data_IF_274097061738
#
_entry.id   IF_274097061738
#
_cell.length_a   1.000
_cell.length_b   1.000
_cell.length_c   1.000
_cell.angle_alpha   90.00
_cell.angle_beta   90.00
_cell.angle_gamma   90.00
#
_symmetry.space_group_name_H-M   'P 1'
#
loop_
_entity.id
_entity.type
_entity.pdbx_description
1 polymer ?
#
# COMPACT_ATOMS: atom_id res chain seq x y z
N UNK A 1 11.31 52.18 39.25
CA UNK A 1 11.79 50.61 39.73
C UNK A 1 11.01 49.33 39.07
N UNK A 2 9.33 49.98 38.98
CA UNK A 2 8.73 48.75 38.16
C UNK A 2 8.31 48.32 37.21
N UNK A 3 9.07 49.18 36.12
CA UNK A 3 9.47 48.88 34.99
C UNK A 3 10.88 47.81 34.50
N UNK A 4 11.81 47.83 35.40
CA UNK A 4 12.93 46.66 35.42
C UNK A 4 12.43 45.65 35.94
N UNK A 5 11.59 45.80 37.24
CA UNK A 5 11.22 44.38 37.55
C UNK A 5 11.02 43.69 36.79
N UNK A 6 9.83 44.36 35.84
CA UNK A 6 8.97 43.47 35.00
C UNK A 6 9.89 43.08 33.61
N UNK A 7 11.32 43.56 33.06
CA UNK A 7 11.73 43.20 32.33
C UNK A 7 12.89 41.84 32.55
N UNK A 8 12.84 41.87 34.09
CA UNK A 8 13.81 41.05 34.48
C UNK A 8 12.98 39.66 34.75
N UNK A 9 11.60 39.62 35.36
CA UNK A 9 10.57 38.70 35.02
C UNK A 9 10.63 37.83 33.74
N UNK A 10 10.32 39.11 32.65
CA UNK A 10 9.95 38.61 30.92
C UNK A 10 11.05 38.00 30.53
N UNK A 11 12.84 38.41 30.75
CA UNK A 11 13.66 37.41 30.69
C UNK A 11 14.19 36.11 31.70
N UNK A 12 13.42 35.96 32.80
CA UNK A 12 13.33 34.68 33.39
C UNK A 12 12.77 33.76 32.89
N UNK A 13 10.98 34.36 32.30
CA UNK A 13 10.48 33.28 31.80
C UNK A 13 10.41 32.59 30.51
N UNK A 14 11.51 33.57 29.34
CA UNK A 14 12.27 33.11 28.15
C UNK A 14 13.18 32.20 28.60
N UNK A 15 14.55 31.96 29.73
CA UNK A 15 14.89 31.19 29.81
C UNK A 15 14.66 29.76 30.48
N UNK A 16 13.89 29.59 30.94
CA UNK A 16 12.70 28.50 31.66
C UNK A 16 11.92 27.52 30.46
N UNK A 17 11.51 28.16 29.11
CA UNK A 17 11.26 28.02 28.16
C UNK A 17 11.94 26.96 27.55
N UNK A 18 13.46 27.00 27.49
CA UNK A 18 14.07 26.36 26.73
C UNK A 18 14.59 24.82 26.94
N UNK A 19 14.11 24.26 28.58
CA UNK A 19 14.53 22.86 28.86
C UNK A 19 13.69 21.77 29.01
N UNK A 20 12.73 21.55 28.67
CA UNK A 20 11.45 20.71 28.05
C UNK A 20 11.17 20.13 26.99
N UNK A 21 12.78 20.12 26.02
CA UNK A 21 12.90 19.31 24.81
C UNK A 21 14.33 18.43 25.69
N UNK A 22 14.70 17.27 26.37
CA UNK A 22 15.24 16.50 26.96
C UNK A 22 14.73 15.44 27.45
N UNK A 23 13.90 14.64 26.07
CA UNK A 23 13.33 13.65 26.20
C UNK A 23 14.26 11.86 25.65
N UNK A 24 15.44 11.61 26.64
CA UNK A 24 15.83 10.79 26.25
C UNK A 24 15.34 9.40 26.49
N UNK A 25 14.64 9.12 25.54
CA UNK A 25 13.95 7.62 25.47
C UNK A 25 13.09 7.35 23.94
N UNK A 26 13.28 7.77 23.04
CA UNK A 26 12.81 7.05 21.78
C UNK A 26 13.87 7.23 20.88
N UNK A 27 15.03 6.50 20.85
CA UNK A 27 16.25 6.44 19.62
C UNK A 27 16.38 4.81 19.87
N UNK A 28 15.27 3.84 20.09
CA UNK A 28 15.16 2.70 19.37
C UNK A 28 14.62 2.82 17.79
N UNK A 29 15.25 3.37 17.14
CA UNK A 29 15.72 3.54 15.42
C UNK A 29 15.68 1.68 15.49
N UNK A 30 14.77 0.75 14.86
CA UNK A 30 15.34 -0.35 14.76
C UNK A 30 16.44 -0.08 14.19
N UNK A 31 17.92 -0.66 14.75
CA UNK A 31 18.78 -0.69 13.79
C UNK A 31 18.45 -1.35 12.66
N UNK A 32 18.61 -0.82 11.29
CA UNK A 32 18.76 -1.58 10.03
C UNK A 32 19.68 -2.88 9.75
N UNK A 33 20.21 -3.10 10.70
CA UNK A 33 21.08 -4.09 10.66
C UNK A 33 20.79 -5.67 11.34
N UNK A 34 19.34 -5.45 12.03
CA UNK A 34 18.73 -6.62 12.90
C UNK A 34 17.67 -6.99 11.98
N UNK A 35 18.07 -7.47 11.30
CA UNK A 35 16.77 -8.38 10.29
C UNK A 35 17.36 -8.37 8.81
N UNK A 36 18.75 -7.91 8.22
CA UNK A 36 18.59 -8.91 7.22
C UNK A 36 19.03 -10.59 7.57
N UNK A 37 17.54 -11.06 7.55
CA UNK A 37 17.89 -12.26 7.31
C UNK A 37 18.45 -12.49 5.54
N UNK A 38 19.66 -13.00 5.82
CA UNK A 38 20.45 -13.17 4.30
C UNK A 38 19.05 -14.05 3.82
N UNK A 39 18.85 -13.24 3.15
CA UNK A 39 17.90 -14.13 1.92
C UNK A 39 19.17 -14.71 1.06
N UNK A 40 18.36 -16.26 1.63
CA UNK A 40 19.41 -17.26 0.02
C UNK A 40 18.80 -16.60 -1.20
N UNK A 41 20.03 -16.53 -2.11
CA UNK A 41 19.50 -16.25 -3.30
C UNK A 41 18.50 -17.06 -3.53
N UNK A 42 17.53 -16.55 -3.98
CA UNK A 42 16.72 -16.82 -4.69
C UNK A 42 16.76 -17.51 -5.74
N UNK A 43 16.98 -18.97 -6.55
CA UNK A 43 17.53 -19.22 -7.52
C UNK A 43 16.47 -18.40 -8.74
N UNK A 44 17.30 -17.77 -9.06
CA UNK A 44 16.42 -16.86 -9.87
C UNK A 44 16.04 -18.01 -11.34
N UNK A 45 14.94 -18.44 -11.15
CA UNK A 45 14.67 -19.50 -12.42
C UNK A 45 13.94 -18.69 -13.83
N UNK A 46 14.27 -17.43 -13.51
CA UNK A 46 13.70 -16.46 -14.42
C UNK A 46 12.55 -15.81 -14.24
N UNK A 47 11.85 -16.75 -13.71
CA UNK A 47 10.28 -16.12 -12.75
C UNK A 47 9.84 -14.68 -12.62
N UNK A 48 8.97 -14.13 -12.86
CA UNK A 48 8.68 -13.23 -12.44
C UNK A 48 6.92 -13.04 -11.91
N UNK A 49 6.65 -12.50 -10.75
CA UNK A 49 5.27 -12.06 -10.54
C UNK A 49 5.05 -10.73 -9.88
N UNK A 50 4.19 -9.88 -10.49
CA UNK A 50 3.54 -8.52 -10.77
C UNK A 50 2.03 -8.61 -9.62
N UNK A 51 2.34 -8.08 -8.69
CA UNK A 51 1.38 -8.15 -7.81
C UNK A 51 0.92 -6.72 -8.25
N UNK A 52 -0.64 -6.95 -8.15
CA UNK A 52 -1.52 -5.63 -8.53
C UNK A 52 -3.01 -6.08 -7.42
N UNK A 53 -3.06 -4.98 -6.92
CA UNK A 53 -4.12 -4.80 -5.99
C UNK A 53 -5.40 -3.36 -6.60
N UNK A 54 -5.72 -3.94 -7.14
CA UNK A 54 -6.85 -3.58 -8.04
C UNK A 54 -8.14 -2.93 -7.14
N UNK A 55 -8.37 -1.50 -6.60
CA UNK A 55 -9.44 -1.34 -5.63
C UNK A 55 -10.09 -0.27 -6.81
N UNK A 56 -11.81 -1.23 -7.47
CA UNK A 56 -12.30 -0.78 -8.48
C UNK A 56 -12.55 0.85 -7.61
N UNK A 57 -13.41 1.20 -6.48
CA UNK A 57 -14.00 2.20 -6.03
C UNK A 57 -15.01 2.64 -6.46
N UNK A 58 -15.28 3.87 -6.50
CA UNK A 58 -16.22 5.10 -7.39
C UNK A 58 -16.34 5.04 -8.38
N UNK A 59 -14.55 4.85 -9.24
CA UNK A 59 -14.05 4.79 -10.43
C UNK A 59 -14.81 3.95 -11.02
N UNK A 60 -14.58 2.49 -11.05
CA UNK A 60 -15.43 1.29 -11.25
C UNK A 60 -16.47 1.63 -11.32
N UNK A 61 -17.67 1.63 -10.76
CA UNK A 61 -18.69 1.55 -10.30
C UNK A 61 -19.42 2.63 -11.07
N UNK A 62 -19.43 3.98 -11.16
CA UNK A 62 -19.62 4.91 -11.87
C UNK A 62 -19.12 4.76 -13.60
N UNK A 63 -17.74 4.60 -13.85
CA UNK A 63 -17.12 4.88 -15.16
C UNK A 63 -16.68 3.30 -15.92
N UNK A 64 -16.72 2.22 -14.62
CA UNK A 64 -15.69 1.11 -15.17
C UNK A 64 -14.21 1.22 -15.78
N UNK A 65 -13.88 1.70 -14.99
CA UNK A 65 -12.16 2.07 -15.40
C UNK A 65 -10.91 1.29 -14.30
N UNK A 66 -11.87 0.44 -14.06
CA UNK A 66 -11.11 -0.90 -13.67
C UNK A 66 -10.98 -1.95 -14.37
N UNK A 67 -12.54 -2.09 -15.06
CA UNK A 67 -13.11 -2.92 -15.86
C UNK A 67 -12.20 -2.81 -17.40
N UNK A 68 -11.71 -1.33 -17.74
CA UNK A 68 -10.78 -1.20 -18.96
C UNK A 68 -9.43 -1.43 -18.47
N UNK A 69 -9.22 -0.98 -17.58
CA UNK A 69 -7.81 -1.73 -17.31
C UNK A 69 -7.09 -2.85 -17.22
N UNK A 70 -8.51 -3.71 -16.62
CA UNK A 70 -8.19 -5.60 -16.60
C UNK A 70 -8.66 -5.70 -18.40
N UNK A 71 -9.25 -5.45 -19.04
CA UNK A 71 -9.15 -5.63 -20.48
C UNK A 71 -7.88 -5.15 -21.14
N UNK A 72 -7.17 -4.05 -20.77
CA UNK A 72 -6.41 -4.00 -21.53
C UNK A 72 -4.96 -4.87 -21.37
N UNK A 73 -4.88 -5.15 -20.38
CA UNK A 73 -4.10 -6.54 -19.60
C UNK A 73 -4.26 -7.38 -20.56
N UNK A 74 -5.42 -8.03 -20.24
CA UNK A 74 -6.04 -8.89 -21.36
C UNK A 74 -5.71 -8.73 -22.35
N UNK A 75 -5.21 -7.99 -23.18
CA UNK A 75 -4.73 -7.88 -24.69
C UNK A 75 -3.62 -8.10 -24.48
N UNK A 76 -2.80 -7.90 -23.78
CA UNK A 76 -1.24 -8.35 -23.71
C UNK A 76 -0.89 -9.91 -23.18
N UNK A 77 -0.11 -10.24 -24.73
CA UNK A 77 0.50 -11.76 -24.48
C UNK A 77 1.53 -11.86 -23.25
N UNK A 78 1.11 -12.62 -22.13
CA UNK A 78 2.74 -12.62 -21.14
C UNK A 78 3.69 -13.54 -21.43
N UNK A 79 5.05 -13.50 -21.41
CA UNK A 79 5.40 -14.63 -21.26
C UNK A 79 5.38 -15.92 -20.48
N UNK A 80 6.08 -17.40 -20.90
CA UNK A 80 5.30 -18.49 -19.90
C UNK A 80 6.09 -17.76 -18.36
N UNK A 81 6.94 -17.34 -18.16
CA UNK A 81 7.90 -17.14 -16.96
C UNK A 81 7.31 -15.87 -16.59
N UNK A 82 6.27 -14.74 -16.55
CA UNK A 82 5.80 -13.87 -16.13
C UNK A 82 4.17 -13.74 -15.92
N UNK A 83 3.72 -13.84 -14.60
CA UNK A 83 2.68 -13.52 -13.93
C UNK A 83 2.33 -12.53 -13.00
N UNK A 84 1.03 -11.93 -13.09
CA UNK A 84 0.12 -10.90 -12.89
C UNK A 84 -0.52 -11.49 -11.82
N UNK A 85 -0.59 -11.05 -10.43
CA UNK A 85 -1.44 -11.71 -9.58
C UNK A 85 -2.22 -10.01 -8.68
N UNK A 86 -3.51 -10.61 -9.07
CA UNK A 86 -4.52 -9.19 -8.64
C UNK A 86 -5.55 -9.46 -8.11
N UNK A 87 -5.44 -8.59 -7.33
CA UNK A 87 -6.75 -8.80 -5.96
C UNK A 87 -8.05 -7.74 -6.82
N UNK A 88 -9.15 -7.93 -7.10
CA UNK A 88 -10.16 -6.80 -7.07
C UNK A 88 -11.26 -6.86 -5.89
N UNK A 89 -11.55 -5.59 -5.25
CA UNK A 89 -12.33 -5.61 -4.93
C UNK A 89 -12.98 -3.92 -4.78
N UNK A 90 -13.39 -3.63 -3.89
CA UNK A 90 -13.76 -2.07 -3.26
C UNK A 90 -14.68 -1.08 -4.09
N UNK A 91 -15.29 -2.17 -5.29
CA UNK A 91 -16.63 -1.77 -5.95
C UNK A 91 -17.48 -2.07 -5.16
N UNK A 92 -19.13 -1.08 -5.22
CA UNK A 92 -20.29 -1.74 -5.08
C UNK A 92 -20.57 -2.11 -6.79
N UNK A 93 -20.22 -2.03 -7.77
CA UNK A 93 -20.36 -2.76 -8.97
C UNK A 93 -19.56 -2.86 -10.10
N UNK A 94 -19.18 -3.67 -11.08
CA UNK A 94 -18.40 -3.86 -11.66
C UNK A 94 -18.86 -3.57 -12.97
N UNK A 95 -18.15 -3.86 -14.36
CA UNK A 95 -18.54 -3.31 -15.30
C UNK A 95 -18.50 -4.24 -16.46
N UNK A 96 -17.52 -5.67 -15.56
CA UNK A 96 -17.59 -6.77 -16.48
C UNK A 96 -18.59 -8.07 -15.80
N UNK A 97 -18.28 -9.03 -16.65
CA UNK A 97 -19.33 -10.20 -15.74
C UNK A 97 -18.25 -11.08 -15.22
N UNK A 98 -17.42 -10.76 -15.02
CA UNK A 98 -16.57 -11.95 -14.10
C UNK A 98 -16.04 -11.56 -12.30
N UNK A 99 -15.76 -10.01 -12.57
CA UNK A 99 -15.77 -10.02 -11.24
C UNK A 99 -17.06 -9.42 -10.34
N UNK A 100 -17.18 -10.44 -8.61
CA UNK A 100 -17.81 -10.38 -8.13
C UNK A 100 -18.18 -8.66 -7.47
N UNK A 101 -18.89 -7.75 -7.31
CA UNK A 101 -18.79 -6.48 -6.43
C UNK A 101 -18.65 -7.50 -4.59
N UNK A 102 -19.79 -8.38 -4.56
CA UNK A 102 -19.68 -8.92 -3.45
C UNK A 102 -18.41 -9.61 -2.88
N UNK A 103 -17.54 -9.61 -3.21
CA UNK A 103 -16.32 -10.59 -3.05
C UNK A 103 -14.72 -9.88 -3.39
N UNK A 104 -13.77 -10.17 -2.64
CA UNK A 104 -12.64 -9.84 -2.83
C UNK A 104 -12.15 -10.91 -3.64
N UNK A 105 -11.82 -10.86 -4.36
CA UNK A 105 -11.30 -12.00 -5.84
C UNK A 105 -9.34 -11.90 -5.93
N UNK A 106 -8.82 -13.23 -6.06
CA UNK A 106 -7.69 -13.18 -6.50
C UNK A 106 -7.62 -13.78 -7.89
N UNK A 107 -7.29 -13.28 -8.75
CA UNK A 107 -6.64 -13.67 -9.89
C UNK A 107 -5.39 -13.65 -10.26
N UNK A 108 -5.38 -14.82 -11.28
CA UNK A 108 -3.99 -14.76 -11.99
C UNK A 108 -3.89 -14.76 -13.73
N UNK A 109 -3.29 -13.59 -14.07
CA UNK A 109 -2.81 -13.69 -15.76
C UNK A 109 -1.90 -14.31 -15.91
N UNK A 110 -1.71 -15.18 -16.64
CA UNK A 110 -0.53 -15.30 -17.40
C UNK A 110 -0.69 -15.64 -18.79
N UNK A 111 0.48 -16.56 -19.21
CA UNK A 111 0.30 -17.57 -20.82
C UNK A 111 -0.90 -17.82 -21.15
N UNK A 112 -1.56 -18.68 -20.38
CA UNK A 112 -2.87 -19.03 -20.28
C UNK A 112 -4.29 -18.31 -20.54
N UNK A 113 -4.04 -17.33 -20.04
CA UNK A 113 -5.17 -15.96 -19.65
C UNK A 113 -5.30 -15.65 -18.10
N UNK A 114 -6.77 -15.05 -18.04
CA UNK A 114 -7.14 -14.67 -16.39
C UNK A 114 -7.74 -16.02 -16.03
N UNK A 115 -7.07 -16.33 -14.76
CA UNK A 115 -7.81 -17.43 -14.11
C UNK A 115 -8.29 -17.24 -12.32
N UNK A 116 -9.24 -17.13 -12.02
CA UNK A 116 -9.97 -17.17 -11.03
C UNK A 116 -9.10 -18.02 -9.73
N UNK A 117 -8.06 -17.97 -8.60
CA UNK A 117 -7.60 -18.76 -7.89
C UNK A 117 -7.77 -18.36 -6.14
N UNK A 118 -8.93 -17.61 -6.05
CA UNK A 118 -9.23 -17.40 -4.32
C UNK A 118 -10.44 -16.48 -4.68
N UNK A 119 -11.52 -16.75 -3.28
CA UNK A 119 -12.33 -15.16 -3.60
C UNK A 119 -12.77 -15.75 -1.79
N UNK A 120 -12.88 -14.57 -1.19
CA UNK A 120 -13.48 -14.46 -0.31
C UNK A 120 -14.61 -13.33 -0.25
N UNK A 121 -15.74 -13.47 0.82
CA UNK A 121 -16.79 -12.34 1.00
C UNK A 121 -15.93 -11.07 1.43
N UNK A 122 -16.60 -9.89 0.70
CA UNK A 122 -16.33 -8.78 0.90
C UNK A 122 -16.45 -8.04 2.31
N UNK A 123 -15.80 -7.52 3.46
CA UNK A 123 -16.37 -6.70 4.01
C UNK A 123 -17.29 -5.20 4.32
N UNK A 124 -17.62 -5.50 3.07
CA UNK A 124 -18.60 -3.90 3.07
C UNK A 124 -19.56 -4.00 4.14
#
# INVERSE_FOLDING_TARGET
MKKRVLALLLACALLLGLSACGGDELDQSPDPTQGQESLEPVEEDGSWAIYWYLCGSDLESGGGFATVDLGELMEVTLPENVNVVIETGGSSQWHNDFVDASKLQRWVYGSEGLKLVDEQPSAN
#
